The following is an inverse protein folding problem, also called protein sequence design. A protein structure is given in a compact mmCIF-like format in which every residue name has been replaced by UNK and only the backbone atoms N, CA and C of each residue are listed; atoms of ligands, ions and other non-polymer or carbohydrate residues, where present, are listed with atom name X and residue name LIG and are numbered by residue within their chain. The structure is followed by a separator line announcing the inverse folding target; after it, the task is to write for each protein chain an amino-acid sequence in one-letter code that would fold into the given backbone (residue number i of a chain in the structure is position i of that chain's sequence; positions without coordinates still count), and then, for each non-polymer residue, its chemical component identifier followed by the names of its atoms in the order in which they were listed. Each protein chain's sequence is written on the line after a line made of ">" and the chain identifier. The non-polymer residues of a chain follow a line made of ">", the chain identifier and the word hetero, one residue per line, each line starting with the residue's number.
data_IF_385997104136
#
_entry.id   IF_385997104136
#
_cell.length_a   1.000
_cell.length_b   1.000
_cell.length_c   1.000
_cell.angle_alpha   90.00
_cell.angle_beta   90.00
_cell.angle_gamma   90.00
#
_symmetry.space_group_name_H-M   'P 1'
#
loop_
_entity.id
_entity.type
_entity.pdbx_description
1 polymer ?
#
# COMPACT_ATOMS: atom_id res chain seq x y z
N UNK A 1 -8.61 1.92 -14.38
CA UNK A 1 -8.23 0.57 -14.81
C UNK A 1 -7.74 0.05 -13.86
N UNK A 2 -6.75 0.01 -13.11
CA UNK A 2 -6.52 -0.42 -11.53
C UNK A 2 -7.76 -1.06 -10.38
N UNK A 3 -8.47 0.22 -10.44
CA UNK A 3 -9.80 0.39 -9.74
C UNK A 3 -10.67 -0.78 -10.03
N UNK A 4 -10.90 -0.93 -11.39
CA UNK A 4 -11.93 -1.87 -11.77
C UNK A 4 -10.98 -3.65 -11.91
N UNK A 5 -10.17 -3.50 -12.14
CA UNK A 5 -9.28 -4.87 -11.35
C UNK A 5 -9.39 -4.90 -9.76
N UNK A 6 -8.82 -3.75 -8.83
CA UNK A 6 -9.23 -4.57 -7.89
C UNK A 6 -10.75 -4.74 -7.57
N UNK A 7 -11.61 -3.78 -8.25
CA UNK A 7 -13.23 -4.20 -7.55
C UNK A 7 -13.60 -5.65 -8.35
N UNK A 8 -13.02 -6.35 -9.51
CA UNK A 8 -13.22 -7.68 -9.72
C UNK A 8 -12.53 -8.72 -8.97
N UNK A 9 -11.28 -8.47 -8.82
CA UNK A 9 -10.52 -9.30 -7.66
C UNK A 9 -11.38 -9.31 -6.45
N UNK A 10 -11.71 -8.04 -6.06
CA UNK A 10 -12.30 -8.49 -4.72
C UNK A 10 -13.45 -9.09 -4.34
N UNK A 11 -14.51 -9.11 -5.63
CA UNK A 11 -15.75 -10.14 -5.98
C UNK A 11 -15.13 -11.42 -6.19
N UNK A 12 -14.00 -11.74 -6.89
CA UNK A 12 -13.89 -13.39 -7.09
C UNK A 12 -13.06 -13.94 -5.94
N UNK A 13 -11.83 -13.33 -5.42
CA UNK A 13 -11.34 -13.85 -4.46
C UNK A 13 -11.47 -13.49 -3.32
N UNK A 14 -10.99 -14.28 -2.20
CA UNK A 14 -11.25 -13.73 -0.51
C UNK A 14 -10.13 -12.68 -0.39
N UNK A 15 -10.02 -12.02 0.63
CA UNK A 15 -9.94 -10.81 0.90
C UNK A 15 -7.63 -11.52 1.33
N UNK A 16 -7.59 -12.49 1.52
CA UNK A 16 -6.30 -12.97 2.06
C UNK A 16 -5.52 -13.60 0.53
N UNK A 17 -6.04 -13.67 -0.49
CA UNK A 17 -5.91 -14.05 -1.49
C UNK A 17 -5.00 -12.98 -2.48
N UNK A 18 -3.12 -13.74 -2.58
CA UNK A 18 -2.36 -13.24 -2.79
C UNK A 18 -2.05 -12.10 -4.05
N UNK A 19 -2.67 -12.69 -5.28
CA UNK A 19 -3.76 -11.83 -6.26
C UNK A 19 -4.53 -10.76 -5.81
N UNK A 20 -5.26 -10.41 -4.77
CA UNK A 20 -6.15 -9.52 -4.47
C UNK A 20 -4.97 -8.60 -4.25
N UNK A 21 -4.44 -8.78 -2.95
CA UNK A 21 -3.21 -7.65 -2.18
C UNK A 21 -2.54 -7.54 -2.78
N UNK A 22 -1.73 -7.70 -4.16
CA UNK A 22 -1.03 -7.39 -5.08
C UNK A 22 -1.50 -6.26 -6.02
N UNK A 23 -2.87 -6.87 -6.40
CA UNK A 23 -3.71 -5.71 -6.90
C UNK A 23 -3.87 -4.10 -6.03
N UNK A 24 -4.03 -4.37 -5.22
CA UNK A 24 -4.25 -3.31 -4.35
C UNK A 24 -2.97 -2.40 -3.97
N UNK A 25 -1.51 -3.25 -3.28
CA UNK A 25 -0.89 -2.21 -3.48
C UNK A 25 -0.53 -1.76 -4.99
N UNK A 26 -0.74 -2.43 -6.05
CA UNK A 26 -0.63 -1.51 -7.36
C UNK A 26 -1.19 -0.38 -7.23
N UNK A 27 -2.41 -0.50 -6.86
CA UNK A 27 -3.37 0.40 -7.21
C UNK A 27 -2.83 1.62 -6.02
N UNK A 28 -2.71 1.04 -4.62
CA UNK A 28 -1.40 2.02 -3.87
C UNK A 28 -0.48 3.25 -4.42
N UNK A 29 0.27 2.60 -5.34
CA UNK A 29 1.32 2.83 -5.68
C UNK A 29 0.93 3.76 -7.18
N UNK A 30 -0.24 3.90 -7.34
CA UNK A 30 -0.80 4.41 -8.51
C UNK A 30 -1.22 5.88 -7.97
N UNK A 31 -2.18 5.39 -6.90
CA UNK A 31 -2.77 7.01 -6.00
C UNK A 31 -1.27 7.28 -5.89
N UNK A 32 -0.13 7.11 -4.90
CA UNK A 32 1.15 8.03 -4.71
C UNK A 32 1.66 8.63 -6.01
N UNK A 33 1.60 8.23 -6.70
CA UNK A 33 1.99 8.54 -8.13
C UNK A 33 0.92 9.93 -8.40
N UNK A 34 -0.14 9.79 -8.07
CA UNK A 34 -0.96 10.86 -8.32
C UNK A 34 -1.08 11.90 -7.47
N UNK A 35 -0.50 11.34 -6.63
CA UNK A 35 -0.42 12.58 -4.99
C UNK A 35 -1.39 12.94 -4.48
N UNK A 36 -2.40 11.26 -4.96
CA UNK A 36 -3.16 10.90 -3.82
C UNK A 36 -2.97 10.14 -2.48
N UNK A 37 -1.97 10.92 -1.69
CA UNK A 37 -1.25 10.31 -0.59
C UNK A 37 -2.16 9.65 0.48
N UNK A 38 -3.28 10.16 0.66
CA UNK A 38 -4.31 9.33 1.57
C UNK A 38 -4.80 8.09 1.36
N UNK A 39 -5.28 7.74 0.14
CA UNK A 39 -6.29 6.81 0.05
C UNK A 39 -5.11 5.94 -0.45
N UNK A 40 -3.58 5.99 -0.78
CA UNK A 40 -2.46 5.08 -0.74
C UNK A 40 -2.36 4.45 0.54
N UNK A 41 -2.23 5.46 1.78
CA UNK A 41 -1.80 4.76 3.00
C UNK A 41 -3.06 4.37 3.28
N UNK A 42 -4.43 4.54 3.13
CA UNK A 42 -5.58 3.57 3.92
C UNK A 42 -5.45 1.96 2.77
N UNK A 43 -5.25 2.11 1.58
CA UNK A 43 -5.13 1.12 0.85
C UNK A 43 -3.87 -0.02 1.47
N UNK A 44 -2.94 0.85 1.68
CA UNK A 44 -1.76 0.21 2.17
C UNK A 44 -1.80 -0.65 3.51
N UNK A 45 -2.60 0.00 4.26
CA UNK A 45 -2.73 -0.25 5.42
C UNK A 45 -3.65 -1.32 6.09
N UNK A 46 -4.86 -1.14 4.74
CA UNK A 46 -5.57 -2.53 5.01
C UNK A 46 -5.00 -3.91 3.97
N UNK A 47 -3.88 -3.21 3.17
CA UNK A 47 -3.10 -4.55 2.36
C UNK A 47 -2.16 -5.25 4.01
N UNK A 48 -1.30 -4.28 4.31
CA UNK A 48 -0.93 -5.16 5.86
C UNK A 48 -1.65 -5.37 6.45
N UNK A 49 -2.69 -4.93 7.16
CA UNK A 49 -3.57 -5.87 8.36
C UNK A 49 -3.76 -7.24 7.65
N UNK A 50 -4.50 -6.95 6.69
CA UNK A 50 -4.80 -8.53 5.85
C UNK A 50 -3.76 -9.50 5.80
N UNK A 51 -2.49 -9.33 5.19
CA UNK A 51 -1.19 -10.16 5.26
C UNK A 51 -0.42 -10.49 7.01
N UNK A 52 -0.55 -9.84 7.82
CA UNK A 52 -0.91 -9.64 9.38
C UNK A 52 -1.69 -10.60 9.91
N UNK A 53 -2.72 -10.89 9.49
CA UNK A 53 -3.68 -11.79 9.94
C UNK A 53 -3.38 -13.35 9.33
N UNK A 54 -3.19 -13.21 8.18
CA UNK A 54 -2.88 -14.48 6.98
C UNK A 54 -1.44 -15.38 6.99
N UNK A 55 -0.35 -14.32 7.16
CA UNK A 55 1.27 -14.82 6.82
C UNK A 55 1.36 -14.81 8.27
N UNK A 56 2.05 -15.51 8.59
CA UNK A 56 3.06 -15.95 9.42
C UNK A 56 4.28 -15.21 9.00
N UNK A 57 4.68 -14.64 10.33
CA UNK A 57 6.14 -13.59 10.14
C UNK A 57 7.38 -13.60 9.31
N UNK A 58 7.31 -14.81 8.76
CA UNK A 58 8.29 -15.10 7.81
C UNK A 58 8.44 -14.85 6.79
N UNK A 59 7.17 -14.51 5.65
CA UNK A 59 7.09 -14.22 4.51
C UNK A 59 7.30 -12.87 3.84
N UNK A 60 8.29 -13.10 2.78
CA UNK A 60 8.82 -11.85 2.13
C UNK A 60 7.56 -10.54 1.69
N UNK A 61 6.83 -10.90 1.12
CA UNK A 61 5.73 -10.36 0.95
C UNK A 61 5.01 -9.53 2.03
N UNK A 62 5.18 -9.85 3.06
CA UNK A 62 4.57 -8.83 4.35
C UNK A 62 5.83 -7.93 4.70
N UNK A 63 6.95 -7.76 4.38
CA UNK A 63 8.02 -7.02 5.06
C UNK A 63 8.24 -5.86 3.19
N UNK A 64 8.00 -6.65 2.18
CA UNK A 64 7.87 -5.67 1.05
C UNK A 64 6.38 -4.33 1.28
N UNK A 65 5.34 -4.86 1.78
CA UNK A 65 4.12 -4.30 2.22
C UNK A 65 4.45 -3.29 2.96
N UNK A 66 4.82 -3.54 4.64
CA UNK A 66 5.22 -3.07 5.49
C UNK A 66 6.36 -1.49 5.08
N UNK A 67 7.26 -2.08 4.03
CA UNK A 67 8.46 -1.35 3.85
C UNK A 67 7.80 -0.08 2.88
N UNK A 68 7.09 -0.30 2.12
CA UNK A 68 6.00 0.70 1.37
C UNK A 68 5.02 1.58 2.24
N UNK A 69 4.81 1.12 2.90
CA UNK A 69 3.86 2.22 3.75
C UNK A 69 5.37 3.00 4.68
N UNK A 70 5.87 2.37 5.24
CA UNK A 70 6.75 3.29 6.05
C UNK A 70 7.42 3.97 5.23
N UNK A 71 7.63 3.77 3.59
CA UNK A 71 8.25 4.78 2.84
C UNK A 71 7.20 6.15 2.61
N UNK A 72 5.86 5.35 2.42
CA UNK A 72 4.71 6.52 2.75
C UNK A 72 4.65 7.65 3.58
N UNK A 73 4.45 6.97 4.45
CA UNK A 73 4.37 7.54 6.30
C UNK A 73 5.63 8.76 5.93
N UNK A 74 6.82 8.29 5.86
CA UNK A 74 7.81 9.29 5.43
C UNK A 74 7.94 9.90 4.65
N UNK A 75 7.31 10.14 3.73
CA UNK A 75 7.10 10.77 2.73
C UNK A 75 5.70 12.41 3.35
N UNK A 76 4.49 11.21 3.90
CA UNK A 76 3.93 12.44 4.43
C UNK A 76 4.03 13.36 5.45
N UNK A 77 4.85 12.43 6.18
CA UNK A 77 5.61 13.48 7.87
C UNK A 77 6.10 14.38 7.03
N UNK A 78 6.25 16.35 7.41
CA UNK A 78 6.34 17.28 7.05
C UNK A 78 8.03 17.03 6.65
N UNK A 79 8.11 16.61 5.36
CA UNK A 79 9.63 16.94 4.77
C UNK A 79 10.35 18.22 5.93
N UNK A 80 11.04 18.10 6.91
CA UNK A 80 11.78 18.72 7.68
C UNK A 80 12.26 19.83 6.43
N UNK A 81 11.33 20.86 6.14
CA UNK A 81 12.04 22.24 5.58
C UNK A 81 13.48 22.56 5.96
N UNK A 82 14.19 22.10 4.88
CA UNK A 82 15.88 22.94 4.80
C UNK A 82 15.49 23.85 3.77
N UNK A 83 15.79 25.13 4.99
CA UNK A 83 16.13 26.07 3.96
C UNK A 83 17.01 25.69 2.86
N UNK A 84 16.78 25.99 1.87
CA UNK A 84 18.27 26.57 1.30
C UNK A 84 18.76 27.89 1.65
N UNK A 85 20.36 26.91 2.25
CA UNK A 85 20.74 28.57 2.27
C UNK A 85 21.31 28.93 0.94
N UNK A 86 21.13 30.12 1.20
CA UNK A 86 21.69 31.24 0.15
C UNK A 86 23.03 31.05 -0.14
#
# INVERSE_FOLDING_TARGET
>A
LLEHVVAVRESILVEEHPDRLTSQHALAGAYQYNGQMKEAVVLLEHVVAVKERTLTQEYPSRLDSQHALAKLLLQISPKSNTPKCF
#
